data_IF_778249309002
#
_entry.id   IF_778249309002
#
_cell.length_a   1.000
_cell.length_b   1.000
_cell.length_c   1.000
_cell.angle_alpha   90.00
_cell.angle_beta   90.00
_cell.angle_gamma   90.00
#
_symmetry.space_group_name_H-M   'P 1'
#
loop_
_entity.id
_entity.type
_entity.pdbx_description
1 polymer ?
#
# COMPACT_ATOMS: atom_id res chain seq x y z
N UNK A 1 13.72 12.12 -6.40
CA UNK A 1 14.48 11.03 -5.86
C UNK A 1 14.36 9.95 -6.97
N UNK A 2 14.82 9.05 -7.06
CA UNK A 2 14.75 7.79 -8.09
C UNK A 2 14.66 6.45 -7.05
N UNK A 3 13.60 5.72 -7.16
CA UNK A 3 13.25 4.75 -6.02
C UNK A 3 13.75 3.60 -6.44
N UNK A 4 14.40 3.27 -8.06
CA UNK A 4 15.37 2.71 -8.20
C UNK A 4 16.71 2.38 -7.40
N UNK A 5 17.04 3.76 -7.43
CA UNK A 5 18.56 3.66 -6.94
C UNK A 5 18.52 3.20 -5.44
N UNK A 6 19.95 2.08 -4.77
CA UNK A 6 19.33 1.82 -3.44
C UNK A 6 19.89 2.92 -2.67
N UNK A 7 18.48 3.14 -1.71
CA UNK A 7 19.32 4.35 -0.73
C UNK A 7 18.01 3.54 0.77
N UNK A 8 18.46 3.91 1.61
CA UNK A 8 17.72 3.61 2.57
C UNK A 8 17.57 5.14 3.18
N UNK A 9 15.52 5.42 3.61
CA UNK A 9 15.19 6.28 4.16
C UNK A 9 14.51 6.30 5.47
N UNK A 10 14.59 7.51 6.14
CA UNK A 10 14.03 7.69 7.71
C UNK A 10 12.50 8.55 7.65
N UNK A 11 11.50 7.83 7.53
CA UNK A 11 10.64 9.04 8.69
C UNK A 11 10.50 8.92 10.09
N UNK A 12 10.20 9.89 10.53
CA UNK A 12 9.36 10.21 11.74
C UNK A 12 8.03 9.97 12.12
N UNK A 13 7.64 9.17 12.65
CA UNK A 13 6.54 8.77 13.25
C UNK A 13 5.78 9.34 14.67
N UNK A 14 4.71 10.17 14.68
CA UNK A 14 4.56 10.13 16.03
C UNK A 14 3.04 9.06 16.34
N UNK A 15 3.32 8.40 17.15
CA UNK A 15 2.57 7.34 17.70
C UNK A 15 1.41 7.97 18.88
N UNK A 16 0.03 8.11 18.88
CA UNK A 16 -0.65 9.02 19.85
C UNK A 16 -1.78 8.18 20.77
N UNK A 17 -1.24 7.91 21.71
CA UNK A 17 -2.39 6.77 22.50
C UNK A 17 -3.63 7.30 22.36
N UNK A 18 -4.59 6.14 22.94
CA UNK A 18 -6.11 6.40 23.65
C UNK A 18 -6.42 7.75 23.67
N UNK A 19 -5.84 7.55 25.25
CA UNK A 19 -6.02 8.34 26.48
C UNK A 19 -5.24 9.78 26.30
N UNK A 20 -4.79 10.44 25.37
CA UNK A 20 -4.36 11.84 25.16
C UNK A 20 -5.26 12.88 25.50
N UNK A 21 -5.97 12.73 26.03
CA UNK A 21 -7.12 14.32 26.50
C UNK A 21 -5.89 15.43 26.58
N UNK A 22 -4.84 15.01 27.20
CA UNK A 22 -3.86 16.15 27.21
C UNK A 22 -2.66 16.30 26.32
N UNK A 23 -2.64 15.21 25.33
CA UNK A 23 -0.95 15.37 24.39
C UNK A 23 0.32 14.79 25.36
N UNK A 24 0.17 14.10 26.12
CA UNK A 24 1.37 14.00 27.21
C UNK A 24 1.78 12.68 26.46
N UNK A 25 1.48 11.56 26.20
CA UNK A 25 1.54 10.04 25.70
C UNK A 25 1.78 10.25 24.10
N UNK A 26 2.50 10.92 23.63
CA UNK A 26 3.36 10.74 22.48
C UNK A 26 4.54 9.83 22.47
N UNK A 27 4.84 8.99 21.90
CA UNK A 27 5.79 8.11 21.15
C UNK A 27 6.44 8.39 19.61
N UNK A 28 7.13 9.34 19.53
CA UNK A 28 8.19 9.50 18.32
C UNK A 28 9.12 8.31 18.03
N UNK A 29 8.96 7.77 16.56
CA UNK A 29 9.05 6.71 16.11
C UNK A 29 10.16 6.63 15.24
N UNK A 30 11.63 6.50 15.24
CA UNK A 30 11.99 6.82 13.76
C UNK A 30 11.98 5.46 12.78
N UNK A 31 10.95 5.44 11.57
CA UNK A 31 11.22 3.85 11.22
C UNK A 31 12.19 4.10 9.64
N UNK A 32 13.10 3.10 9.80
CA UNK A 32 14.33 3.22 8.22
C UNK A 32 13.73 2.21 7.40
N UNK A 33 13.55 2.60 6.44
CA UNK A 33 12.80 1.80 5.31
C UNK A 33 13.77 2.08 3.65
N UNK A 34 14.17 0.82 2.58
CA UNK A 34 14.46 0.67 1.92
C UNK A 34 13.87 1.36 0.67
N UNK A 35 14.50 2.18 -0.35
CA UNK A 35 13.73 2.31 -1.52
C UNK A 35 12.67 1.16 -2.23
N UNK A 36 13.39 0.21 -1.83
CA UNK A 36 12.47 -1.07 -2.35
C UNK A 36 11.61 -1.46 -1.35
N UNK A 37 11.74 -1.42 -0.50
CA UNK A 37 10.03 -1.40 0.68
C UNK A 37 9.23 -0.20 0.37
N UNK A 38 9.86 0.73 -0.08
CA UNK A 38 8.78 1.92 -1.17
C UNK A 38 8.44 1.32 -1.85
N UNK A 39 8.98 0.92 -3.01
CA UNK A 39 8.13 0.53 -4.13
C UNK A 39 7.43 -0.72 -4.19
N UNK A 40 7.60 -1.69 -2.98
CA UNK A 40 6.72 -2.47 -3.23
C UNK A 40 5.65 -2.30 -2.50
N UNK A 41 5.42 -1.14 -1.06
CA UNK A 41 4.15 -0.26 -0.83
C UNK A 41 3.74 0.19 -2.17
N UNK A 42 4.18 0.95 -2.97
CA UNK A 42 3.54 1.59 -4.49
C UNK A 42 2.71 0.65 -5.25
N UNK A 43 3.38 -0.29 -5.66
CA UNK A 43 2.78 -1.52 -6.15
C UNK A 43 1.79 -2.08 -5.26
N UNK A 44 1.46 -2.10 -4.75
CA UNK A 44 0.54 -2.71 -3.65
C UNK A 44 -1.03 -1.92 -3.47
N UNK A 45 -0.58 -0.22 -3.59
CA UNK A 45 -1.26 0.53 -3.11
C UNK A 45 -1.97 0.79 -4.88
N UNK A 46 -1.34 0.47 -6.40
CA UNK A 46 -1.26 0.99 -7.40
C UNK A 46 -2.79 -0.11 -7.37
N UNK A 47 -3.40 -0.15 -8.58
CA UNK A 47 -4.23 -0.89 -9.00
C UNK A 47 -5.51 -1.30 -9.02
N UNK A 48 -6.55 0.29 -8.42
CA UNK A 48 -7.86 0.21 -8.40
C UNK A 48 -8.46 0.58 -10.31
N UNK A 49 -8.18 0.76 -10.93
CA UNK A 49 -8.44 1.06 -12.39
C UNK A 49 -8.64 -0.20 -13.45
N UNK A 50 -7.72 -0.85 -13.29
CA UNK A 50 -7.34 -2.42 -13.71
C UNK A 50 -9.05 -3.35 -13.64
N UNK A 51 -9.72 -2.81 -12.48
CA UNK A 51 -11.11 -4.17 -12.40
C UNK A 51 -12.11 -3.25 -12.97
N UNK A 52 -12.22 -2.10 -13.34
CA UNK A 52 -13.27 -1.18 -13.78
C UNK A 52 -13.69 -1.93 -15.71
N UNK A 53 -12.59 -2.55 -16.32
CA UNK A 53 -12.35 -3.06 -17.71
C UNK A 53 -11.45 -4.33 -17.96
N UNK A 54 -11.80 -5.12 -18.09
CA UNK A 54 -10.72 -6.33 -19.22
C UNK A 54 -10.60 -6.08 -20.67
N UNK A 55 -11.08 -4.59 -20.62
CA UNK A 55 -11.09 -4.73 -22.16
C UNK A 55 -9.35 -3.70 -22.80
N UNK A 56 -8.76 -3.56 -21.64
CA UNK A 56 -7.72 -2.74 -21.78
C UNK A 56 -6.42 -3.32 -21.43
N UNK A 57 -5.79 -3.94 -21.88
CA UNK A 57 -4.17 -4.61 -21.31
C UNK A 57 -3.39 -3.87 -21.82
N UNK A 58 -2.40 -3.55 -20.57
CA UNK A 58 -1.32 -2.45 -20.89
C UNK A 58 -1.53 -1.92 -19.80
N UNK A 59 -3.16 -1.14 -19.39
CA UNK A 59 -3.14 -0.09 -18.64
C UNK A 59 -2.34 0.06 -17.17
N UNK A 60 -2.64 -1.14 -16.68
CA UNK A 60 -1.72 -1.47 -15.31
C UNK A 60 -0.66 -1.19 -15.09
N UNK A 61 0.30 -1.46 -15.92
CA UNK A 61 1.71 -1.29 -16.29
C UNK A 61 1.63 0.29 -16.25
N UNK A 62 1.43 0.94 -17.17
CA UNK A 62 1.29 2.56 -17.52
C UNK A 62 0.53 2.86 -15.72
N UNK A 63 -0.30 2.76 -15.43
CA UNK A 63 -0.53 2.93 -13.95
C UNK A 63 0.26 2.77 -12.96
N UNK A 64 0.93 1.83 -12.92
CA UNK A 64 2.36 1.65 -11.90
C UNK A 64 3.23 2.53 -12.22
N UNK A 65 3.83 2.10 -13.70
CA UNK A 65 4.79 3.08 -14.07
C UNK A 65 4.40 5.31 -13.58
N UNK A 66 3.03 5.39 -13.63
CA UNK A 66 2.38 6.56 -13.14
C UNK A 66 2.77 6.96 -11.64
N UNK A 67 2.12 5.85 -11.44
CA UNK A 67 2.58 5.82 -9.49
C UNK A 67 4.00 6.58 -9.17
N UNK A 68 4.68 5.67 -9.81
CA UNK A 68 6.14 5.48 -9.43
C UNK A 68 6.86 7.12 -9.83
N UNK A 69 6.21 7.57 -11.00
CA UNK A 69 6.66 8.97 -11.57
C UNK A 69 6.31 10.00 -10.48
N UNK A 70 4.65 9.43 -9.86
CA UNK A 70 4.32 10.38 -9.02
C UNK A 70 5.22 10.81 -7.89
N UNK A 71 5.67 9.61 -7.58
CA UNK A 71 6.54 9.71 -5.74
C UNK A 71 7.45 9.92 -5.81
N UNK A 72 8.51 9.68 -7.34
CA UNK A 72 9.18 10.51 -7.69
C UNK A 72 9.78 12.29 -8.27
N UNK A 73 8.39 12.30 -8.75
CA UNK A 73 8.32 13.94 -8.96
C UNK A 73 8.07 14.72 -8.00
N UNK A 74 7.54 14.27 -6.94
CA UNK A 74 6.54 15.33 -5.63
C UNK A 74 7.72 14.80 -3.94
N UNK A 75 8.74 13.68 -4.46
CA UNK A 75 10.11 13.40 -3.69
C UNK A 75 10.85 13.64 -3.27
N UNK A 76 11.99 14.83 -3.03
CA UNK A 76 13.26 15.47 -3.05
C UNK A 76 13.83 14.56 -2.05
N UNK A 77 15.29 14.07 -1.91
CA UNK A 77 15.68 13.76 -0.73
C UNK A 77 16.93 14.45 -0.16
N UNK A 78 16.78 14.56 1.12
CA UNK A 78 17.58 15.80 1.37
C UNK A 78 18.38 14.64 3.18
N UNK A 79 19.57 14.16 2.68
CA UNK A 79 20.18 13.22 2.91
C UNK A 79 19.41 11.86 3.64
N UNK A 80 19.00 11.25 4.38
CA UNK A 80 18.13 10.03 4.45
C UNK A 80 16.84 10.11 5.11
N UNK A 81 16.29 11.74 4.76
CA UNK A 81 15.19 11.80 4.94
C UNK A 81 14.40 12.37 3.60
N UNK A 82 13.37 12.19 3.55
CA UNK A 82 12.30 12.76 2.18
C UNK A 82 11.79 14.28 2.52
N UNK A 83 12.03 15.04 1.38
CA UNK A 83 10.89 16.30 1.85
C UNK A 83 10.19 17.08 0.65
N UNK A 84 9.23 17.52 0.69
CA UNK A 84 8.28 18.02 -0.92
C UNK A 84 9.50 18.61 -1.54
N UNK A 85 9.03 17.85 -3.08
CA UNK A 85 9.47 18.57 -3.79
C UNK A 85 9.42 20.31 -4.06
N UNK A 86 10.00 20.80 -4.40
CA UNK A 86 9.36 22.30 -5.21
C UNK A 86 8.82 22.21 -6.26
N UNK A 87 8.74 21.27 -7.15
CA UNK A 87 8.05 21.22 -8.54
C UNK A 87 5.83 21.08 -7.99
N UNK A 88 6.20 20.36 -6.67
CA UNK A 88 4.33 20.38 -5.76
C UNK A 88 3.51 21.98 -6.26
N UNK A 89 4.86 23.24 -5.95
CA UNK A 89 4.26 24.71 -5.77
C UNK A 89 3.81 24.78 -6.89
N UNK A 90 3.64 24.30 -8.53
CA UNK A 90 3.12 24.72 -9.76
C UNK A 90 2.03 24.13 -9.61
N UNK A 91 2.14 22.90 -8.83
CA UNK A 91 0.45 22.22 -9.43
C UNK A 91 -0.74 22.54 -8.51
N UNK A 92 -2.22 22.67 -8.90
CA UNK A 92 -3.44 23.02 -8.51
C UNK A 92 -3.66 21.95 -7.32
N UNK A 93 -4.49 22.99 -6.25
CA UNK A 93 -5.08 22.37 -5.30
C UNK A 93 -5.50 20.61 -5.24
N UNK A 94 -6.77 20.39 -6.54
CA UNK A 94 -6.83 19.37 -6.54
C UNK A 94 -6.15 18.40 -6.99
N UNK A 95 -5.19 18.59 -7.87
CA UNK A 95 -3.83 17.95 -8.07
C UNK A 95 -2.81 17.54 -7.10
N UNK A 96 -2.19 18.78 -5.90
CA UNK A 96 -1.65 18.60 -4.86
C UNK A 96 -2.13 17.30 -3.52
N UNK A 97 -3.83 17.54 -4.04
CA UNK A 97 -4.75 16.91 -2.89
C UNK A 97 -4.65 15.68 -3.49
N UNK A 98 -4.98 15.43 -4.62
CA UNK A 98 -4.59 13.69 -5.26
C UNK A 98 -3.23 13.43 -4.43
N UNK A 99 -2.32 13.92 -5.05
CA UNK A 99 -0.41 13.42 -4.43
C UNK A 99 -0.63 13.07 -3.30
N UNK A 100 -1.24 14.02 -2.76
CA UNK A 100 -1.09 13.92 -0.78
C UNK A 100 -1.69 12.33 -0.39
N UNK A 101 -3.55 12.51 -0.98
CA UNK A 101 -3.82 11.49 -0.73
C UNK A 101 -3.24 10.00 -1.27
N UNK A 102 -2.61 9.77 -2.64
CA UNK A 102 -2.08 8.51 -2.36
C UNK A 102 -0.80 8.42 -1.93
N UNK A 103 0.13 9.11 -1.19
CA UNK A 103 1.17 9.65 -0.50
C UNK A 103 0.99 8.99 0.80
N UNK A 104 -0.67 9.32 1.13
CA UNK A 104 -0.86 8.75 2.46
C UNK A 104 -1.39 7.35 2.75
N UNK A 105 -1.88 6.80 1.23
CA UNK A 105 -2.07 5.40 0.95
C UNK A 105 -0.97 4.31 1.36
N UNK A 106 -0.24 4.76 0.65
CA UNK A 106 1.75 4.27 0.29
C UNK A 106 2.35 4.62 1.57
N UNK A 107 2.44 5.58 2.12
CA UNK A 107 2.84 5.35 3.75
C UNK A 107 2.14 4.94 4.96
N UNK A 108 0.97 4.72 4.42
CA UNK A 108 -0.28 3.76 5.88
C UNK A 108 0.57 2.00 5.05
N UNK A 109 0.31 1.81 4.14
CA UNK A 109 0.84 0.64 4.31
C UNK A 109 2.26 0.49 4.46
N UNK A 110 3.14 1.18 4.33
CA UNK A 110 4.87 0.60 4.79
C UNK A 110 4.84 1.22 6.38
N UNK A 111 4.07 2.34 7.34
CA UNK A 111 4.09 2.12 7.78
C UNK A 111 3.67 0.62 9.08
N UNK A 112 1.95 0.56 8.63
CA UNK A 112 1.58 -0.70 9.17
C UNK A 112 2.15 -2.09 8.77
N UNK A 113 2.98 -2.06 7.91
CA UNK A 113 4.35 -3.12 7.70
C UNK A 113 5.12 -3.21 8.59
N UNK A 114 6.09 -2.12 8.62
CA UNK A 114 7.04 -1.61 9.48
C UNK A 114 6.61 -1.95 11.19
N UNK A 115 5.73 -1.27 11.50
CA UNK A 115 5.67 -1.01 12.94
C UNK A 115 4.39 -2.53 13.49
N UNK A 116 3.65 -2.50 12.75
CA UNK A 116 2.62 -3.81 13.28
C UNK A 116 3.00 -4.96 12.18
N UNK A 117 3.32 -5.32 11.62
CA UNK A 117 3.49 -6.45 10.57
C UNK A 117 2.33 -6.75 9.95
N UNK A 118 1.82 -5.89 9.25
CA UNK A 118 0.82 -5.96 8.03
C UNK A 118 0.95 -5.87 7.07
N UNK A 119 0.99 -7.16 6.00
CA UNK A 119 1.89 -7.06 5.17
C UNK A 119 0.67 -7.12 3.80
N UNK A 120 -0.87 -7.90 3.85
CA UNK A 120 -1.65 -7.78 2.87
C UNK A 120 -2.45 -6.45 3.35
N UNK A 121 -2.95 -5.27 2.62
CA UNK A 121 -4.02 -3.95 2.59
C UNK A 121 -4.75 -4.19 1.98
N UNK A 122 -6.06 -3.79 1.71
CA UNK A 122 -6.82 -3.46 0.70
C UNK A 122 -8.00 -2.71 1.02
N UNK A 123 -8.26 -2.20 -0.06
CA UNK A 123 -9.47 -0.53 -0.04
C UNK A 123 -10.70 -1.36 0.59
N UNK A 124 -11.21 -1.03 1.20
CA UNK A 124 -12.65 -1.74 1.69
C UNK A 124 -13.60 -2.03 0.24
N UNK A 125 -13.96 -0.67 -0.75
CA UNK A 125 -14.30 -0.66 -1.62
C UNK A 125 -13.54 -1.47 -2.90
N UNK A 126 -12.92 -2.30 -2.72
CA UNK A 126 -11.76 -3.08 -3.46
C UNK A 126 -12.33 -4.74 -3.40
N UNK A 127 -13.10 -4.76 -2.14
CA UNK A 127 -13.37 -5.78 -1.72
C UNK A 127 -14.57 -6.53 -2.58
N UNK A 128 -15.08 -7.64 -3.03
CA UNK A 128 -16.37 -8.09 -3.09
C UNK A 128 -17.36 -8.66 -2.56
N UNK A 129 -18.52 -8.20 -2.22
CA UNK A 129 -19.43 -9.55 -1.88
C UNK A 129 -19.77 -10.93 -2.31
N UNK A 130 -20.21 -11.53 -1.67
CA UNK A 130 -20.53 -13.04 -2.19
C UNK A 130 -21.43 -13.38 -2.78
N UNK A 131 -21.28 -13.20 -4.15
CA UNK A 131 -22.41 -13.93 -5.05
C UNK A 131 -23.03 -12.67 -5.72
N UNK A 132 -22.05 -11.35 -5.31
CA UNK A 132 -22.65 -10.16 -6.23
C UNK A 132 -21.14 -9.95 -6.92
N UNK A 133 -21.64 -9.01 -8.19
CA UNK A 133 -20.70 -8.20 -8.73
C UNK A 133 -20.54 -6.88 -7.69
N UNK A 134 -21.33 -6.79 -6.56
CA UNK A 134 -20.87 -5.44 -5.85
C UNK A 134 -19.69 -5.42 -4.75
N UNK A 135 -19.05 -4.17 -4.51
CA UNK A 135 -18.08 -3.85 -3.76
C UNK A 135 -18.48 -3.68 -2.63
N UNK A 136 -18.08 -4.40 -1.10
CA UNK A 136 -18.16 -3.82 0.16
C UNK A 136 -18.93 -2.99 0.44
N UNK A 137 -19.66 -2.32 1.07
CA UNK A 137 -20.11 -0.92 1.51
C UNK A 137 -19.89 -0.83 2.81
N UNK A 138 -20.15 0.65 3.72
CA UNK A 138 -20.41 0.34 4.79
C UNK A 138 -21.23 1.55 5.27
N UNK A 139 -22.23 1.64 5.85
CA UNK A 139 -23.48 2.32 5.75
C UNK A 139 -23.83 3.20 4.03
N UNK A 140 -24.19 1.98 3.73
CA UNK A 140 -24.24 2.71 1.72
C UNK A 140 -22.90 3.17 1.29
N UNK A 141 -21.93 3.64 1.81
CA UNK A 141 -20.76 4.46 1.01
C UNK A 141 -19.54 3.75 1.23
N UNK A 142 -18.96 3.73 -0.42
CA UNK A 142 -17.91 2.95 -0.74
C UNK A 142 -16.81 3.72 0.05
N UNK A 143 -16.24 3.10 1.34
CA UNK A 143 -14.92 3.65 1.61
C UNK A 143 -13.55 3.42 1.33
N UNK A 144 -12.85 3.96 1.48
CA UNK A 144 -11.22 4.21 0.97
C UNK A 144 -10.38 3.09 2.22
N UNK A 145 -10.79 2.91 3.71
CA UNK A 145 -10.31 2.11 4.58
C UNK A 145 -9.46 0.75 4.05
N UNK A 146 -8.25 0.91 4.51
CA UNK A 146 -7.47 0.26 4.28
C UNK A 146 -7.48 -1.31 5.39
N UNK A 147 -8.23 -2.17 4.61
CA UNK A 147 -8.32 -3.42 5.59
C UNK A 147 -7.04 -4.11 5.62
N UNK A 148 -6.72 -4.28 6.72
CA UNK A 148 -5.27 -4.97 7.25
C UNK A 148 -5.12 -6.51 7.44
N UNK A 149 -4.50 -7.46 7.06
CA UNK A 149 -4.16 -8.60 7.53
C UNK A 149 -2.99 -9.27 8.29
N UNK A 150 -2.59 -9.02 9.04
CA UNK A 150 -1.60 -9.35 9.76
C UNK A 150 -1.43 -10.84 10.70
N UNK A 151 -0.19 -11.21 11.22
CA UNK A 151 0.25 -12.50 12.05
C UNK A 151 -1.16 -12.89 12.80
N UNK A 152 -1.26 -14.24 12.98
CA UNK A 152 -2.35 -14.48 13.91
C UNK A 152 -3.42 -14.35 13.36
N UNK A 153 -4.01 -14.00 11.95
CA UNK A 153 -5.17 -14.59 11.37
C UNK A 153 -5.70 -12.63 11.95
N UNK A 154 -4.91 -11.98 12.40
CA UNK A 154 -5.33 -10.28 12.65
C UNK A 154 -5.77 -9.75 11.85
N UNK A 155 -7.20 -8.81 12.09
CA UNK A 155 -8.12 -7.99 10.99
C UNK A 155 -7.66 -6.62 11.92
N UNK A 156 -7.25 -5.70 10.73
CA UNK A 156 -7.43 -4.44 11.19
C UNK A 156 -7.87 -2.96 9.96
N UNK A 157 -8.01 -1.88 10.86
CA UNK A 157 -8.74 -1.17 9.75
C UNK A 157 -7.43 0.22 9.80
N UNK A 158 -7.60 0.81 8.35
CA UNK A 158 -6.62 1.93 8.60
C UNK A 158 -7.21 3.21 7.82
N UNK A 159 -6.94 3.59 8.14
CA UNK A 159 -7.99 5.71 7.68
C UNK A 159 -6.49 6.17 7.23
N UNK A 160 -5.92 6.34 5.85
CA UNK A 160 -5.10 6.98 5.07
C UNK A 160 -5.43 8.14 5.37
N UNK A 161 -4.91 9.11 5.99
CA UNK A 161 -5.27 10.45 5.99
C UNK A 161 -3.61 10.91 5.14
N UNK A 162 -3.86 11.42 3.96
CA UNK A 162 -2.82 12.49 3.20
C UNK A 162 -2.68 14.16 2.95
N UNK A 163 -2.31 14.74 3.80
CA UNK A 163 -2.08 16.48 3.40
C UNK A 163 -0.87 16.85 2.96
N UNK A 164 -0.99 18.09 3.10
CA UNK A 164 0.14 18.97 2.60
C UNK A 164 0.66 19.50 3.78
N UNK A 165 0.11 19.40 5.16
CA UNK A 165 0.07 19.86 6.23
C UNK A 165 -0.84 19.43 7.46
N UNK A 166 -0.06 19.56 8.37
CA UNK A 166 -0.78 18.96 9.53
C UNK A 166 -1.83 19.22 10.37
N UNK A 167 -3.60 18.81 9.47
CA UNK A 167 -4.23 19.42 9.69
C UNK A 167 -5.38 18.36 10.52
N UNK A 168 -5.20 18.68 11.98
CA UNK A 168 -6.59 18.43 12.78
C UNK A 168 -7.18 18.26 12.60
N UNK A 169 -7.87 18.78 11.95
CA UNK A 169 -9.61 18.77 11.44
C UNK A 169 -9.61 17.46 10.40
N UNK A 170 -8.83 17.24 9.47
CA UNK A 170 -8.54 15.63 8.63
C UNK A 170 -8.16 14.92 9.60
N UNK A 171 -7.83 14.77 10.34
CA UNK A 171 -6.86 13.94 10.89
C UNK A 171 -8.13 13.13 12.17
N UNK A 172 -8.49 14.02 12.74
CA UNK A 172 -9.62 13.85 13.42
C UNK A 172 -10.93 13.21 12.69
N UNK A 173 -11.52 13.86 11.50
CA UNK A 173 -12.41 12.99 10.48
C UNK A 173 -12.13 11.42 10.10
N UNK A 174 -10.20 12.15 9.67
CA UNK A 174 -9.98 9.89 9.41
C UNK A 174 -9.93 9.14 11.37
N UNK A 175 -9.62 9.54 11.77
CA UNK A 175 -9.99 9.01 13.63
C UNK A 175 -10.92 8.44 13.45
N UNK A 176 -12.51 9.51 13.30
CA UNK A 176 -13.79 8.91 13.76
C UNK A 176 -13.69 8.11 12.30
N UNK A 177 -13.87 8.24 11.47
CA UNK A 177 -13.93 6.48 10.74
C UNK A 177 -13.12 5.59 10.43
N UNK A 178 -12.03 5.55 11.39
CA UNK A 178 -11.18 4.48 11.90
C UNK A 178 -12.20 3.97 13.01
N UNK A 179 -12.62 4.53 13.59
CA UNK A 179 -13.40 4.59 15.42
C UNK A 179 -15.16 3.58 14.59
N UNK A 180 -15.45 3.88 13.61
CA UNK A 180 -16.59 3.43 13.20
C UNK A 180 -16.69 1.29 13.16
N UNK A 181 -15.67 0.83 13.12
CA UNK A 181 -15.50 -0.58 12.35
C UNK A 181 -14.51 -1.06 13.73
N UNK A 182 -15.88 -1.83 14.48
CA UNK A 182 -15.18 -2.54 15.32
C UNK A 182 -14.98 -4.58 15.05
N UNK A 183 -15.40 -4.53 14.07
CA UNK A 183 -15.42 -6.11 13.97
C UNK A 183 -15.16 -6.18 12.24
N UNK A 184 -14.86 -7.76 12.07
CA UNK A 184 -14.65 -8.15 10.46
C UNK A 184 -15.06 -9.99 11.05
N UNK A 185 -15.71 -10.34 10.23
CA UNK A 185 -16.56 -11.52 10.14
C UNK A 185 -16.39 -12.04 11.31
N UNK A 186 -16.80 -11.00 12.59
CA UNK A 186 -17.29 -11.25 13.48
C UNK A 186 -16.35 -11.23 14.67
N UNK A 187 -14.98 -11.11 13.89
CA UNK A 187 -13.87 -11.10 15.10
C UNK A 187 -13.59 -9.90 15.35
N UNK A 188 -12.89 -9.49 16.22
CA UNK A 188 -12.79 -8.21 17.03
C UNK A 188 -11.71 -7.60 16.32
N UNK A 189 -10.98 -6.62 15.67
CA UNK A 189 -9.92 -6.02 15.48
C UNK A 189 -8.75 -6.34 15.77
N UNK A 190 -7.82 -6.19 15.89
CA UNK A 190 -6.41 -6.12 16.29
C UNK A 190 -6.05 -5.22 16.70
N UNK A 191 -5.93 -3.84 15.58
CA UNK A 191 -5.84 -2.58 15.60
C UNK A 191 -6.93 -1.75 14.89
N UNK A 192 -6.97 -0.48 15.30
CA UNK A 192 -8.04 0.27 14.10
C UNK A 192 -7.42 1.67 14.24
N UNK A 193 -6.76 2.05 13.05
CA UNK A 193 -6.17 3.53 13.64
C UNK A 193 -5.95 4.23 12.24
N UNK A 194 -5.83 5.55 12.41
CA UNK A 194 -5.75 6.54 11.59
C UNK A 194 -4.42 6.90 11.53
N UNK A 195 -4.08 7.06 10.28
CA UNK A 195 -2.61 7.23 10.17
C UNK A 195 -2.51 8.73 8.88
N UNK A 196 -2.07 9.51 9.51
CA UNK A 196 -1.96 10.82 8.33
C UNK A 196 -0.13 11.05 7.99
N UNK A 197 -0.37 11.53 6.81
CA UNK A 197 1.04 11.62 6.17
C UNK A 197 0.76 13.52 6.16
N UNK A 198 1.96 14.01 6.63
CA UNK A 198 2.22 15.51 6.13
C UNK A 198 3.75 15.68 5.90
N UNK A 199 3.85 17.12 5.41
CA UNK A 199 4.50 17.99 5.43
C UNK A 199 5.00 18.91 7.04
N UNK A 200 5.81 18.64 7.69
CA UNK A 200 6.41 19.54 8.49
C UNK A 200 7.78 19.90 8.29
N UNK A 201 7.59 21.76 8.44
CA UNK A 201 8.98 22.35 7.76
C UNK A 201 9.57 21.71 6.26
N UNK A 202 8.86 20.94 5.21
CA UNK A 202 8.98 20.05 4.10
C UNK A 202 9.64 19.03 4.41
N UNK A 203 10.11 18.50 5.57
CA UNK A 203 10.20 16.93 5.46
C UNK A 203 8.85 16.21 5.49
N UNK A 204 8.76 15.12 5.13
CA UNK A 204 8.28 14.12 5.01
C UNK A 204 7.49 13.23 6.91
N UNK A 205 6.43 13.45 7.06
CA UNK A 205 6.12 13.09 8.95
C UNK A 205 4.61 12.33 8.59
N UNK A 206 4.90 11.33 9.37
CA UNK A 206 3.25 10.63 9.73
C UNK A 206 3.45 10.58 11.53
N UNK A 207 1.78 10.83 11.69
CA UNK A 207 1.21 10.49 12.89
C UNK A 207 0.22 9.37 12.71
N UNK A 208 0.32 8.31 13.47
CA UNK A 208 -0.58 7.29 13.71
C UNK A 208 -1.53 7.70 15.27
N UNK A 209 -3.20 7.25 14.84
CA UNK A 209 -3.84 6.77 16.22
C UNK A 209 -4.56 5.96 16.30
N UNK A 210 -4.71 5.50 17.32
CA UNK A 210 -5.62 4.23 17.29
C UNK A 210 -6.76 5.13 18.17
N UNK A 211 -7.84 5.42 17.86
CA UNK A 211 -9.38 6.20 18.28
C UNK A 211 -9.42 5.14 18.92
N UNK A 212 -10.37 5.80 20.69
CA UNK A 212 -11.16 4.81 21.30
C UNK A 212 -12.67 4.55 20.22
N UNK A 213 -13.06 3.51 20.02
CA UNK A 213 -13.88 2.73 19.64
C UNK A 213 -15.45 2.98 19.86
N UNK A 214 -15.83 3.38 18.79
CA UNK A 214 -17.05 4.62 19.44
C UNK A 214 -18.30 3.83 18.53
N UNK A 215 -17.82 3.00 17.62
CA UNK A 215 -19.03 1.89 16.78
C UNK A 215 -19.16 1.07 16.61
N UNK A 216 -20.38 0.40 16.34
CA UNK A 216 -20.87 -1.18 16.92
C UNK A 216 -20.64 -1.63 15.18
N UNK A 217 -19.90 -1.22 14.13
CA UNK A 217 -19.66 -1.54 13.06
C UNK A 217 -19.51 -2.58 13.07
N UNK A 218 -19.73 -3.80 11.54
CA UNK A 218 -19.57 -5.21 11.96
C UNK A 218 -19.36 -4.79 10.48
N UNK A 219 -18.48 -5.28 9.49
CA UNK A 219 -17.93 -5.62 8.25
C UNK A 219 -18.37 -7.07 8.17
N UNK A 220 -18.87 -7.72 7.01
CA UNK A 220 -18.40 -9.24 6.10
C UNK A 220 -17.90 -9.18 5.02
N UNK A 221 -17.11 -10.35 4.62
CA UNK A 221 -16.81 -10.65 3.43
C UNK A 221 -16.19 -12.04 3.26
N UNK A 222 -16.54 -13.05 2.67
CA UNK A 222 -15.70 -13.98 2.62
C UNK A 222 -13.78 -13.67 2.52
N UNK A 223 -12.90 -14.16 3.51
CA UNK A 223 -11.84 -14.10 3.19
C UNK A 223 -11.24 -14.08 1.58
N UNK A 224 -11.80 -15.33 0.82
CA UNK A 224 -11.32 -15.70 -0.56
C UNK A 224 -11.05 -14.40 -1.41
N UNK A 225 -12.36 -13.42 -0.99
CA UNK A 225 -12.93 -12.31 -1.80
C UNK A 225 -11.82 -11.24 -1.35
N UNK A 226 -11.26 -11.31 0.18
CA UNK A 226 -10.31 -9.99 0.32
C UNK A 226 -8.83 -9.96 -0.15
N UNK A 227 -8.46 -12.08 0.13
CA UNK A 227 -7.01 -12.17 -0.70
C UNK A 227 -7.46 -12.03 -2.15
N UNK A 228 -8.35 -12.67 -3.27
CA UNK A 228 -8.52 -12.13 -4.26
C UNK A 228 -8.54 -10.66 -4.52
N UNK A 229 -9.01 -9.50 -3.75
CA UNK A 229 -9.06 -8.28 -3.73
C UNK A 229 -7.30 -7.99 -3.56
N UNK A 230 -6.61 -8.46 -3.34
CA UNK A 230 -4.77 -8.10 -3.36
C UNK A 230 -4.34 -8.60 -4.54
N UNK A 231 -4.65 -9.76 -4.64
CA UNK A 231 -3.61 -10.42 -5.51
C UNK A 231 -3.67 -10.54 -6.62
N UNK A 232 -5.18 -10.31 -7.56
CA UNK A 232 -5.83 -10.64 -8.79
C UNK A 232 -5.27 -9.50 -9.27
N UNK A 233 -5.11 -7.86 -8.46
CA UNK A 233 -4.48 -6.72 -9.43
C UNK A 233 -3.07 -7.27 -10.13
N UNK A 234 -2.23 -8.02 -9.93
CA UNK A 234 -0.52 -8.37 -9.61
C UNK A 234 -0.73 -9.75 -10.63
N UNK A 235 -1.49 -10.54 -10.10
CA UNK A 235 -1.57 -11.72 -11.17
C UNK A 235 -2.19 -11.07 -13.12
N UNK A 236 -3.05 -10.29 -12.68
CA UNK A 236 -3.27 -9.73 -14.02
C UNK A 236 -2.33 -8.81 -14.73
N UNK A 237 -2.07 -7.82 -13.84
CA UNK A 237 -0.39 -7.44 -14.38
C UNK A 237 0.67 -8.01 -14.80
N UNK A 238 0.70 -9.39 -14.30
CA UNK A 238 1.98 -10.44 -14.77
C UNK A 238 0.95 -11.01 -16.24
N UNK A 239 0.12 -11.10 -16.06
CA UNK A 239 -0.83 -12.12 -17.51
C UNK A 239 -0.88 -11.07 -18.70
N UNK A 240 -0.89 -10.02 -18.22
CA UNK A 240 -0.96 -8.90 -19.41
C UNK A 240 -0.01 -8.53 -20.27
N UNK A 241 1.29 -8.52 -19.07
CA UNK A 241 3.01 -8.26 -19.92
C UNK A 241 3.35 -9.68 -20.87
N UNK A 242 3.35 -10.69 -19.81
CA UNK A 242 4.04 -12.01 -20.50
C UNK A 242 3.22 -13.50 -20.16
N UNK A 243 1.99 -13.23 -20.89
CA UNK A 243 1.15 -14.47 -20.91
C UNK A 243 1.81 -15.54 -21.51
N UNK A 244 2.71 -15.59 -21.91
CA UNK A 244 3.51 -17.00 -22.67
C UNK A 244 4.41 -17.71 -21.20
N UNK A 245 4.89 -17.36 -20.36
CA UNK A 245 5.27 -17.35 -19.59
C UNK A 245 4.99 -17.73 -18.13
N UNK A 246 3.32 -16.89 -18.42
CA UNK A 246 2.49 -16.94 -16.97
C UNK A 246 2.02 -18.91 -17.17
N UNK A 247 2.52 -19.28 -17.92
CA UNK A 247 1.35 -20.53 -18.26
C UNK A 247 2.48 -21.90 -18.86
N UNK A 248 3.65 -21.29 -19.09
CA UNK A 248 4.75 -22.45 -19.53
C UNK A 248 5.83 -22.32 -18.44
N UNK A 249 6.27 -21.30 -17.52
CA UNK A 249 7.60 -21.76 -16.86
C UNK A 249 6.90 -22.64 -15.49
N UNK A 250 8.23 -23.37 -15.13
CA UNK A 250 8.27 -24.41 -13.76
C UNK A 250 8.97 -23.79 -12.78
N UNK A 251 8.65 -22.35 -12.66
CA UNK A 251 9.98 -21.79 -11.84
C UNK A 251 8.62 -20.52 -11.09
N UNK A 252 9.07 -19.73 -10.09
CA UNK A 252 8.97 -18.38 -9.93
C UNK A 252 8.81 -17.26 -11.16
N UNK A 253 7.50 -16.79 -10.83
CA UNK A 253 7.23 -15.55 -11.89
C UNK A 253 7.84 -14.63 -11.98
N UNK A 254 8.35 -13.67 -12.63
CA UNK A 254 9.17 -12.32 -12.81
C UNK A 254 8.97 -11.81 -14.43
N UNK A 255 8.30 -10.04 -13.69
CA UNK A 255 8.32 -9.53 -14.72
C UNK A 255 9.94 -8.68 -14.68
N UNK A 256 9.68 -7.86 -15.68
CA UNK A 256 10.41 -6.43 -15.82
C UNK A 256 9.85 -5.35 -16.12
N UNK A 257 10.08 -4.47 -15.72
CA UNK A 257 9.37 -3.07 -16.22
C UNK A 257 10.32 -1.81 -16.51
N UNK A 258 10.29 -1.74 -17.17
CA UNK A 258 11.53 -0.49 -18.18
C UNK A 258 10.41 1.12 -17.68
N UNK A 259 11.57 1.70 -16.69
CA UNK A 259 10.77 3.17 -16.21
C UNK A 259 11.94 4.24 -16.96
N UNK A 260 11.28 5.33 -17.84
CA UNK A 260 12.43 6.88 -18.06
C UNK A 260 13.25 6.69 -17.17
N UNK A 261 14.53 7.50 -17.65
CA UNK A 261 15.40 8.47 -16.12
C UNK A 261 14.73 9.38 -16.18
N UNK A 262 14.16 10.05 -14.88
CA UNK A 262 13.74 11.05 -14.63
C UNK A 262 14.53 12.57 -14.18
N UNK A 263 15.61 12.17 -14.00
CA UNK A 263 16.82 12.93 -13.83
C UNK A 263 17.42 13.81 -14.82
N UNK A 264 17.67 15.15 -14.72
CA UNK A 264 18.19 15.84 -15.78
C UNK A 264 19.92 15.43 -15.88
N UNK A 265 19.61 15.42 -17.58
CA UNK A 265 21.03 14.98 -18.15
C UNK A 265 20.99 13.45 -18.23
N UNK A 266 20.48 12.35 -17.47
CA UNK A 266 20.01 11.07 -18.05
C UNK A 266 19.10 11.09 -19.34
N UNK A 267 19.63 9.90 -19.66
CA UNK A 267 18.96 9.18 -21.09
C UNK A 267 18.77 7.82 -21.27
N UNK A 268 17.80 7.73 -21.46
CA UNK A 268 17.58 5.43 -21.87
C UNK A 268 16.41 5.16 -20.17
N UNK A 269 16.51 3.86 -20.02
CA UNK A 269 15.73 3.43 -18.93
C UNK A 269 16.62 2.85 -17.95
N UNK A 270 15.77 2.93 -16.78
CA UNK A 270 16.33 2.25 -15.93
C UNK A 270 15.32 0.51 -15.56
N UNK A 271 15.79 -0.36 -14.87
CA UNK A 271 14.76 -1.84 -14.95
C UNK A 271 14.17 -1.73 -13.69
N UNK A 272 13.03 -2.03 -13.23
CA UNK A 272 12.41 -2.31 -12.19
C UNK A 272 11.84 -4.13 -12.41
N UNK A 273 12.54 -5.14 -11.47
CA UNK A 273 11.85 -6.28 -11.50
C UNK A 273 10.62 -6.61 -10.34
N UNK A 274 9.66 -7.57 -10.83
CA UNK A 274 8.74 -7.77 -10.06
C UNK A 274 8.22 -8.92 -9.78
N UNK A 275 7.87 -9.70 -8.68
CA UNK A 275 7.72 -10.88 -9.06
C UNK A 275 7.37 -11.88 -7.84
N UNK A 276 6.62 -13.07 -7.89
CA UNK A 276 6.82 -13.75 -6.88
C UNK A 276 7.20 -15.58 -6.83
N UNK A 277 6.94 -16.17 -5.80
CA UNK A 277 7.35 -17.75 -6.16
C UNK A 277 5.92 -18.50 -6.72
N UNK A 278 6.72 -19.80 -6.94
CA UNK A 278 6.32 -20.39 -8.30
C UNK A 278 4.81 -20.98 -7.53
N UNK A 279 4.53 -20.77 -6.07
CA UNK A 279 3.46 -21.84 -5.56
C UNK A 279 2.23 -20.99 -5.37
N UNK A 280 2.92 -19.41 -5.29
CA UNK A 280 1.82 -18.11 -5.11
C UNK A 280 1.74 -17.93 -6.24
N UNK A 281 1.90 -17.86 -7.15
CA UNK A 281 1.81 -17.61 -8.83
C UNK A 281 0.15 -18.71 -9.45
N UNK A 282 0.92 -20.02 -8.78
CA UNK A 282 0.40 -20.98 -9.30
C UNK A 282 -1.30 -20.91 -8.35
N UNK A 283 -1.41 -20.93 -7.12
CA UNK A 283 -2.79 -20.24 -6.87
C UNK A 283 -2.99 -19.06 -7.31
N UNK A 284 -2.60 -18.29 -7.31
CA UNK A 284 -3.20 -16.92 -8.56
C UNK A 284 -4.08 -17.44 -9.64
N UNK A 285 -3.34 -18.37 -10.75
CA UNK A 285 -4.00 -18.91 -11.45
C UNK A 285 -4.96 -19.96 -11.24
N UNK A 286 -4.95 -20.66 -10.29
CA UNK A 286 -6.13 -21.44 -10.06
C UNK A 286 -7.00 -20.82 -9.36
N UNK A 287 -6.74 -19.17 -8.88
CA UNK A 287 -7.97 -19.34 -8.27
C UNK A 287 -8.30 -19.31 -6.64
N UNK A 288 -7.30 -19.99 -6.45
CA UNK A 288 -7.34 -20.63 -4.58
C UNK A 288 -6.47 -19.39 -3.70
N UNK A 289 -7.16 -18.29 -3.92
CA UNK A 289 -6.83 -17.04 -2.78
C UNK A 289 -6.54 -17.71 -1.59
N UNK A 290 -7.59 -18.40 -1.09
CA UNK A 290 -7.60 -18.74 0.61
C UNK A 290 -6.47 -19.61 0.92
N UNK A 291 -5.74 -20.49 -0.31
CA UNK A 291 -4.82 -20.97 0.19
C UNK A 291 -3.53 -20.46 0.43
N UNK A 292 -3.09 -19.17 -0.26
CA UNK A 292 -2.36 -17.87 0.12
C UNK A 292 -2.34 -17.67 1.02
N UNK A 293 -3.64 -17.50 2.04
CA UNK A 293 -3.78 -17.09 3.14
C UNK A 293 -2.85 -18.33 4.06
N UNK A 294 -3.06 -19.27 3.90
CA UNK A 294 -2.22 -20.56 4.56
C UNK A 294 -1.00 -20.65 4.78
N UNK A 295 -0.14 -19.92 3.77
CA UNK A 295 1.24 -19.67 3.34
C UNK A 295 2.13 -18.59 3.71
N UNK A 296 1.01 -17.32 4.32
CA UNK A 296 1.32 -16.33 4.63
C UNK A 296 2.85 -16.29 6.06
N UNK A 297 2.42 -17.10 6.56
CA UNK A 297 3.63 -17.77 7.58
C UNK A 297 4.89 -18.71 7.08
N UNK A 298 4.89 -18.96 6.07
CA UNK A 298 5.99 -19.91 5.12
C UNK A 298 6.50 -19.41 4.20
N UNK A 299 6.34 -18.11 3.67
CA UNK A 299 6.76 -17.67 2.21
C UNK A 299 8.11 -18.10 2.31
N UNK A 300 8.82 -18.56 1.39
CA UNK A 300 10.30 -18.39 0.73
C UNK A 300 10.88 -16.72 1.04
N UNK A 301 11.60 -16.49 1.43
CA UNK A 301 12.50 -15.77 1.59
C UNK A 301 13.34 -15.71 0.05
N UNK A 302 12.80 -15.44 -0.88
CA UNK A 302 13.46 -15.18 -2.06
C UNK A 302 14.46 -13.96 -2.17
N UNK A 303 14.57 -13.00 -0.96
CA UNK A 303 15.50 -12.17 -0.87
C UNK A 303 16.94 -12.42 -1.10
N UNK A 304 17.22 -12.10 -2.65
CA UNK A 304 18.86 -11.53 -2.95
C UNK A 304 19.21 -10.75 -2.86
N UNK A 305 20.37 -10.21 -2.76
CA UNK A 305 21.06 -8.87 -3.03
C UNK A 305 20.75 -8.20 -4.04
N UNK A 306 20.24 -7.24 -3.78
CA UNK A 306 19.21 -6.05 -4.54
C UNK A 306 18.02 -6.08 -4.71
N UNK A 307 17.13 -7.26 -4.08
CA UNK A 307 15.66 -7.75 -3.73
C UNK A 307 14.89 -7.33 -2.92
N UNK A 308 14.02 -6.92 -2.18
CA UNK A 308 12.99 -6.77 -1.01
C UNK A 308 11.50 -7.80 -1.48
N UNK A 309 12.15 -8.96 -0.81
CA UNK A 309 10.50 -9.69 -0.45
C UNK A 309 9.35 -9.73 0.92
N UNK A 310 8.24 -9.06 0.63
CA UNK A 310 7.32 -9.44 1.31
C UNK A 310 6.75 -10.18 2.19
N UNK A 311 6.06 -10.11 3.01
CA UNK A 311 5.81 -11.93 3.57
C UNK A 311 4.39 -11.61 2.87
N UNK A 312 3.76 -11.18 1.66
CA UNK A 312 3.11 -11.32 0.93
C UNK A 312 3.13 -12.49 -0.31
N UNK A 313 4.70 -12.64 0.24
CA UNK A 313 5.30 -13.62 -1.66
C UNK A 313 5.38 -12.21 -2.53
N UNK A 314 5.21 -11.22 -2.82
CA UNK A 314 5.74 -10.07 -3.85
C UNK A 314 6.88 -9.96 -3.48
N UNK A 315 7.99 -10.39 -4.19
CA UNK A 315 9.05 -9.33 -4.07
C UNK A 315 9.13 -8.21 -5.08
N UNK A 316 10.16 -7.11 -4.84
CA UNK A 316 10.23 -5.95 -6.40
C UNK A 316 12.35 -6.05 -5.86
N UNK A 317 12.48 -5.50 -7.24
CA UNK A 317 14.56 -5.64 -7.23
C UNK A 317 14.23 -4.26 -8.08
N UNK A 318 15.86 -3.90 -8.12
CA UNK A 318 15.99 -2.91 -8.80
C UNK A 318 17.55 -3.30 -8.89
N UNK A 319 18.24 -2.61 -10.61
CA UNK A 319 19.34 -2.76 -11.34
C UNK A 319 20.34 -1.89 -10.22
#
# INVERSE_FOLDING_TARGET
>A
MILTEEKTYIINVTEVDTDAELGLNKKDIMIKYTNLELLHAVLASTMPYGRLSARYRGKRKAELQSRIAMVESVLETRGDQLVKAEQIMYLDTAERSAICHYLGIIYTRLIAQKLYGIDCMVPLNLIQQPGEKKFVKYNGAYRQDLIGYGKQNAWSVWEPVGRSENSQAAFGNGCRAASEIEKINENPLAKSAACMTYYERGYLNAVVKEPERTGDGTLWFPEENYFKAYYQPLFELFADEQPGELYGSSGGFELELTLPWTEEGKRGFRHLQIGTDQVTIALMREGKYDQILKRMGNVLDLSKERRFCGKDGIWVGAE
#
